data_IF_207031399487
#
_entry.id   IF_207031399487
#
_cell.length_a   1.000
_cell.length_b   1.000
_cell.length_c   1.000
_cell.angle_alpha   90.00
_cell.angle_beta   90.00
_cell.angle_gamma   90.00
#
_symmetry.space_group_name_H-M   'P 1'
#
loop_
_entity.id
_entity.type
_entity.pdbx_description
1 polymer ?
#
# COMPACT_ATOMS: atom_id res chain seq x y z
N UNK A 1 -5.70 -22.39 10.30
CA UNK A 1 -4.29 -21.91 10.04
C UNK A 1 -3.57 -20.26 10.79
N UNK A 2 -3.01 -20.12 10.64
CA UNK A 2 -2.93 -18.66 12.09
C UNK A 2 -1.72 -18.18 10.62
N UNK A 3 -2.30 -17.09 10.72
CA UNK A 3 -1.43 -15.94 9.95
C UNK A 3 -0.23 -15.39 10.36
N UNK A 4 1.05 -14.86 10.31
CA UNK A 4 1.95 -14.23 10.53
C UNK A 4 1.32 -13.16 11.11
N UNK A 5 1.96 -12.25 12.28
CA UNK A 5 1.52 -11.23 12.57
C UNK A 5 2.53 -10.03 12.22
N UNK A 6 1.52 -8.69 11.90
CA UNK A 6 1.67 -7.72 11.96
C UNK A 6 4.06 -7.76 11.54
N UNK A 7 4.10 -7.98 12.85
CA UNK A 7 5.79 -7.83 13.56
C UNK A 7 6.09 -9.25 14.39
N UNK A 8 6.35 -10.53 13.49
CA UNK A 8 6.49 -11.39 14.48
C UNK A 8 7.81 -11.95 14.65
N UNK A 9 8.18 -12.51 15.99
CA UNK A 9 9.16 -12.01 16.17
C UNK A 9 9.60 -14.17 16.68
N UNK A 10 10.94 -14.27 15.83
CA UNK A 10 11.50 -15.61 16.16
C UNK A 10 12.38 -16.28 16.94
N UNK A 11 12.47 -15.11 18.03
CA UNK A 11 12.86 -15.87 19.09
C UNK A 11 11.34 -16.23 19.94
N UNK A 12 10.53 -15.40 20.13
CA UNK A 12 9.13 -15.72 20.70
C UNK A 12 8.63 -17.65 19.81
N UNK A 13 8.86 -17.29 18.93
CA UNK A 13 8.41 -18.69 18.40
C UNK A 13 9.41 -19.48 18.35
N UNK A 14 10.68 -19.64 18.44
CA UNK A 14 11.27 -20.87 19.06
C UNK A 14 11.45 -21.14 20.80
N UNK A 15 10.43 -20.19 21.42
CA UNK A 15 10.04 -20.41 22.56
C UNK A 15 9.07 -21.10 22.73
N UNK A 16 7.69 -20.92 21.67
CA UNK A 16 6.77 -21.56 21.79
C UNK A 16 7.14 -22.93 21.32
N UNK A 17 8.03 -23.74 20.31
CA UNK A 17 8.38 -24.75 19.96
C UNK A 17 8.95 -25.88 20.91
N UNK A 18 9.78 -24.87 21.91
CA UNK A 18 10.39 -25.71 23.55
C UNK A 18 9.50 -25.72 24.12
N UNK A 19 8.48 -24.74 24.34
CA UNK A 19 6.84 -25.01 25.59
C UNK A 19 6.29 -26.12 24.89
N UNK A 20 5.85 -26.27 23.16
CA UNK A 20 5.04 -27.30 23.21
C UNK A 20 5.94 -28.46 23.54
N UNK A 21 7.23 -28.82 22.94
CA UNK A 21 8.10 -29.84 23.72
C UNK A 21 8.06 -30.12 24.89
N UNK A 22 7.94 -29.29 25.85
CA UNK A 22 8.20 -29.41 27.13
C UNK A 22 6.84 -30.05 27.88
N UNK A 23 5.85 -29.35 27.55
CA UNK A 23 4.58 -30.69 27.19
C UNK A 23 4.18 -31.75 27.26
N UNK A 24 4.36 -31.59 25.77
CA UNK A 24 4.39 -33.02 25.17
C UNK A 24 4.94 -34.21 25.89
N UNK A 25 6.02 -33.52 26.55
CA UNK A 25 6.92 -34.90 27.60
C UNK A 25 6.69 -34.82 28.64
N UNK A 26 6.10 -33.96 29.46
CA UNK A 26 5.21 -33.57 30.62
C UNK A 26 3.88 -34.81 30.60
N UNK A 27 3.36 -35.37 29.32
CA UNK A 27 1.80 -36.16 29.14
C UNK A 27 0.97 -34.96 28.85
N UNK A 28 1.10 -33.68 28.43
CA UNK A 28 -0.11 -33.12 28.58
C UNK A 28 -0.63 -33.97 26.68
N UNK A 29 -2.52 -34.28 26.87
CA UNK A 29 -2.53 -35.01 25.27
C UNK A 29 -2.49 -34.36 24.34
N UNK A 30 -2.89 -32.67 24.87
CA UNK A 30 -3.25 -31.74 23.42
C UNK A 30 -1.73 -31.47 22.79
N UNK A 31 -0.68 -31.21 23.55
CA UNK A 31 0.35 -31.01 23.21
C UNK A 31 1.17 -32.12 22.12
N UNK A 32 0.72 -33.68 22.58
CA UNK A 32 1.45 -34.54 22.00
C UNK A 32 1.21 -34.54 20.92
N UNK A 33 -0.79 -34.27 21.16
CA UNK A 33 -1.38 -34.64 19.57
C UNK A 33 -1.09 -33.64 18.47
N UNK A 34 -0.36 -32.56 18.98
CA UNK A 34 0.03 -31.34 17.95
C UNK A 34 1.21 -31.71 17.36
N UNK A 35 2.16 -32.49 18.27
CA UNK A 35 3.49 -32.89 17.17
C UNK A 35 3.11 -34.21 16.55
N UNK A 36 1.88 -35.13 17.31
CA UNK A 36 1.78 -36.48 16.55
C UNK A 36 1.15 -36.06 15.36
N UNK A 37 0.39 -35.29 15.19
CA UNK A 37 0.21 -34.64 13.36
C UNK A 37 1.00 -34.61 12.72
N UNK A 38 2.21 -34.56 12.65
CA UNK A 38 3.38 -34.34 11.89
C UNK A 38 4.30 -35.26 12.19
N UNK A 39 4.85 -36.23 12.91
CA UNK A 39 5.64 -37.52 13.55
C UNK A 39 5.45 -37.76 14.68
N UNK A 40 5.56 -39.13 14.67
CA UNK A 40 5.32 -40.13 15.93
C UNK A 40 6.81 -39.61 16.84
N UNK A 41 7.63 -38.95 16.63
CA UNK A 41 8.73 -38.73 17.69
C UNK A 41 8.49 -37.95 18.08
N UNK A 42 8.32 -37.32 19.59
CA UNK A 42 8.22 -36.18 20.15
C UNK A 42 9.66 -35.43 20.60
N UNK A 43 10.20 -35.04 19.69
CA UNK A 43 11.75 -34.17 19.71
C UNK A 43 11.52 -32.88 18.84
N UNK A 44 12.60 -32.21 19.04
CA UNK A 44 12.71 -30.58 19.05
C UNK A 44 12.11 -30.70 17.33
N UNK A 45 12.54 -31.18 16.56
CA UNK A 45 12.28 -30.86 14.90
C UNK A 45 10.74 -31.11 14.78
N UNK A 46 10.07 -32.13 15.21
CA UNK A 46 8.66 -32.40 14.92
C UNK A 46 8.23 -31.02 16.00
N UNK A 47 8.42 -30.55 16.96
CA UNK A 47 7.41 -29.48 17.38
C UNK A 47 7.73 -28.51 16.84
N UNK A 48 8.80 -28.08 16.04
CA UNK A 48 8.93 -27.12 15.01
C UNK A 48 8.56 -27.10 13.92
N UNK A 49 8.16 -28.16 12.96
CA UNK A 49 7.43 -29.04 12.35
C UNK A 49 5.69 -28.43 12.54
N UNK A 50 5.29 -29.16 13.52
CA UNK A 50 3.76 -28.87 13.83
C UNK A 50 3.73 -27.31 13.92
N UNK A 51 4.18 -26.71 14.82
CA UNK A 51 4.27 -24.76 15.11
C UNK A 51 4.19 -24.09 13.54
N UNK A 52 5.52 -25.08 12.50
CA UNK A 52 5.32 -24.35 11.37
C UNK A 52 4.26 -24.43 10.19
N UNK A 53 3.79 -25.98 10.24
CA UNK A 53 2.26 -26.53 9.74
C UNK A 53 0.70 -25.59 10.37
N UNK A 54 1.18 -25.38 11.72
CA UNK A 54 0.15 -24.37 11.76
C UNK A 54 -0.52 -23.02 11.68
N UNK A 55 1.43 -22.67 11.46
CA UNK A 55 1.21 -21.21 10.28
C UNK A 55 1.07 -21.30 8.84
N UNK A 56 0.74 -22.70 8.36
CA UNK A 56 0.73 -23.22 7.50
C UNK A 56 1.91 -23.06 6.42
N UNK A 57 2.76 -23.45 6.96
CA UNK A 57 4.05 -23.91 6.11
C UNK A 57 4.78 -25.08 6.41
N UNK A 58 5.29 -25.69 5.27
CA UNK A 58 5.69 -26.59 4.95
C UNK A 58 6.43 -27.41 5.93
N UNK A 59 7.50 -26.18 6.22
CA UNK A 59 8.02 -26.86 7.42
C UNK A 59 9.23 -25.57 8.17
N UNK A 60 10.07 -25.33 9.06
CA UNK A 60 10.32 -24.53 10.05
C UNK A 60 11.24 -23.93 9.67
N UNK A 61 12.34 -24.20 8.61
CA UNK A 61 13.12 -23.49 7.55
C UNK A 61 12.00 -22.25 6.84
N UNK A 62 11.75 -22.61 6.43
CA UNK A 62 10.34 -21.62 5.44
C UNK A 62 10.18 -20.69 6.15
N UNK A 63 9.22 -20.91 7.25
CA UNK A 63 8.56 -20.40 8.57
C UNK A 63 9.89 -19.32 8.85
N UNK A 64 10.66 -19.76 9.25
CA UNK A 64 11.87 -18.81 9.63
C UNK A 64 12.39 -17.91 8.76
N UNK A 65 12.51 -18.64 7.87
CA UNK A 65 12.80 -17.25 6.21
C UNK A 65 12.34 -16.31 6.06
N UNK A 66 11.03 -16.56 6.13
CA UNK A 66 9.23 -15.66 5.85
C UNK A 66 9.62 -14.77 7.08
N UNK A 67 9.81 -15.01 8.08
CA UNK A 67 9.78 -14.57 9.59
C UNK A 67 10.81 -13.52 9.68
N UNK A 68 12.17 -13.39 9.17
CA UNK A 68 12.83 -12.98 8.69
C UNK A 68 13.17 -11.73 7.42
N UNK A 69 12.69 -12.23 6.30
CA UNK A 69 12.10 -11.59 5.33
C UNK A 69 11.19 -10.36 5.74
N UNK A 70 9.87 -10.67 6.42
CA UNK A 70 8.93 -9.64 7.01
C UNK A 70 9.83 -8.58 7.89
N UNK A 71 10.92 -8.90 8.77
CA UNK A 71 11.60 -8.37 9.94
C UNK A 71 12.28 -7.19 8.99
N UNK A 72 13.45 -7.61 7.89
CA UNK A 72 14.27 -6.96 6.71
C UNK A 72 13.34 -5.92 6.65
N UNK A 73 12.19 -6.25 5.48
CA UNK A 73 10.86 -5.24 5.01
C UNK A 73 10.88 -4.40 5.38
N UNK A 74 10.24 -4.69 6.87
CA UNK A 74 9.72 -3.50 7.71
C UNK A 74 10.37 -2.67 8.43
N UNK A 75 12.02 -3.47 8.71
CA UNK A 75 12.72 -2.60 9.35
C UNK A 75 13.55 -1.75 8.31
N UNK A 76 13.81 -1.72 7.04
CA UNK A 76 14.61 -1.44 5.78
C UNK A 76 15.82 -2.00 6.02
N UNK A 77 15.88 -2.90 6.43
CA UNK A 77 17.32 -3.53 6.58
C UNK A 77 17.84 -3.86 5.26
N UNK A 78 18.80 -2.62 4.83
CA UNK A 78 19.06 -2.91 3.14
C UNK A 78 20.39 -4.26 3.28
N UNK A 79 21.25 -4.14 4.30
CA UNK A 79 21.92 -4.87 4.63
C UNK A 79 21.83 -6.08 4.88
N UNK A 80 20.42 -6.70 5.36
CA UNK A 80 20.11 -7.81 5.63
C UNK A 80 19.43 -8.41 4.68
N UNK A 81 18.98 -7.28 3.88
CA UNK A 81 18.06 -7.89 2.45
C UNK A 81 18.76 -8.26 1.30
N UNK A 82 20.05 -7.63 1.61
CA UNK A 82 21.38 -7.87 0.30
C UNK A 82 21.71 -9.58 0.13
N UNK A 83 22.00 -9.95 1.74
CA UNK A 83 22.46 -10.91 2.01
C UNK A 83 21.54 -11.79 1.95
N UNK A 84 20.14 -11.80 2.42
CA UNK A 84 19.31 -12.56 1.97
C UNK A 84 19.26 -13.07 0.38
N UNK A 85 18.72 -12.20 -0.01
CA UNK A 85 18.57 -12.21 -1.57
C UNK A 85 19.86 -12.53 -2.46
N UNK A 86 21.27 -12.67 -1.56
CA UNK A 86 22.01 -13.27 -2.36
C UNK A 86 22.36 -15.01 -1.87
N UNK A 87 21.63 -15.23 -0.91
CA UNK A 87 20.95 -16.72 -0.34
C UNK A 87 20.37 -17.22 -1.57
N UNK A 88 18.93 -16.15 -1.71
CA UNK A 88 17.86 -16.69 -1.72
C UNK A 88 17.30 -15.59 -2.95
N UNK A 89 17.34 -15.30 -4.10
CA UNK A 89 17.25 -14.67 -4.78
C UNK A 89 15.79 -14.54 -5.26
N UNK A 90 15.15 -15.70 -5.41
CA UNK A 90 13.79 -15.72 -6.27
C UNK A 90 12.78 -15.11 -4.75
N UNK A 91 13.16 -14.70 -3.12
CA UNK A 91 12.66 -13.92 -2.72
C UNK A 91 12.61 -12.40 -2.89
N UNK A 92 13.07 -12.47 -4.08
CA UNK A 92 12.58 -10.92 -4.56
C UNK A 92 11.24 -10.68 -5.42
N UNK A 93 10.92 -12.09 -5.75
CA UNK A 93 9.75 -11.74 -6.88
C UNK A 93 8.34 -12.64 -5.80
N UNK A 94 8.79 -13.67 -5.33
CA UNK A 94 7.95 -14.82 -4.30
C UNK A 94 6.96 -13.77 -3.92
N UNK A 95 5.96 -14.30 -3.47
CA UNK A 95 4.91 -13.53 -3.12
C UNK A 95 5.14 -13.79 -1.32
N UNK A 96 4.38 -12.73 -0.63
CA UNK A 96 4.78 -12.69 0.79
C UNK A 96 3.78 -14.05 1.50
N UNK A 97 3.68 -14.93 1.70
CA UNK A 97 3.29 -15.49 2.36
C UNK A 97 3.16 -15.76 3.93
N UNK A 98 1.58 -15.76 4.17
CA UNK A 98 1.23 -16.09 5.56
C UNK A 98 1.11 -14.83 6.46
N UNK A 99 1.06 -13.43 5.75
CA UNK A 99 1.11 -12.25 6.22
C UNK A 99 0.07 -11.51 6.60
N UNK A 100 -1.09 -11.47 8.02
CA UNK A 100 -2.19 -11.39 8.25
C UNK A 100 -2.43 -9.79 7.82
N UNK A 101 -1.47 -8.73 7.28
CA UNK A 101 -2.26 -7.54 6.56
C UNK A 101 -2.34 -7.31 5.08
N UNK A 102 -1.28 -8.05 4.98
CA UNK A 102 -1.38 -8.52 3.15
C UNK A 102 -0.72 -9.55 2.33
N UNK A 103 -2.19 -10.57 2.85
CA UNK A 103 -1.88 -11.70 1.98
C UNK A 103 -1.99 -11.48 0.30
N UNK A 104 -1.00 -12.02 -0.22
CA UNK A 104 -1.13 -11.73 -1.47
C UNK A 104 -0.10 -10.66 -2.35
N UNK A 105 0.62 -10.03 -2.05
CA UNK A 105 1.56 -9.06 -2.46
C UNK A 105 2.64 -9.70 -3.10
N UNK A 106 3.54 -8.77 -4.12
CA UNK A 106 4.83 -9.15 -3.90
C UNK A 106 5.84 -8.08 -3.38
N UNK A 107 6.77 -8.23 -3.22
CA UNK A 107 7.71 -7.50 -2.13
C UNK A 107 7.94 -6.20 -2.58
N UNK A 108 8.61 -5.73 -3.83
CA UNK A 108 7.98 -4.54 -4.34
C UNK A 108 7.24 -4.16 -4.16
N UNK A 109 5.59 -4.81 -4.12
CA UNK A 109 4.31 -3.69 -4.05
C UNK A 109 4.55 -3.97 -2.65
N UNK A 110 4.30 -4.36 -1.68
CA UNK A 110 4.70 -4.43 -0.26
C UNK A 110 5.43 -3.34 0.18
N UNK A 111 6.55 -2.87 0.14
CA UNK A 111 7.25 -2.08 -0.34
C UNK A 111 6.75 -0.53 -0.54
N UNK A 112 6.54 -0.48 -2.03
CA UNK A 112 5.71 0.56 -2.11
C UNK A 112 4.38 0.83 -1.88
N UNK A 113 3.78 -0.30 -1.06
CA UNK A 113 2.35 0.04 -0.02
C UNK A 113 2.73 0.10 1.78
N UNK A 114 3.89 0.51 1.95
CA UNK A 114 4.45 0.88 3.16
C UNK A 114 3.79 2.42 3.81
N UNK A 115 3.78 3.25 2.90
CA UNK A 115 3.51 4.58 3.61
C UNK A 115 2.16 5.35 3.96
N UNK A 116 1.32 3.79 3.11
CA UNK A 116 -0.40 3.59 3.01
C UNK A 116 -0.59 3.00 4.29
N UNK A 117 -0.03 1.72 4.76
CA UNK A 117 0.12 0.79 5.49
C UNK A 117 0.71 1.47 7.01
N UNK A 118 1.54 2.22 6.98
CA UNK A 118 2.24 2.70 8.31
C UNK A 118 1.59 2.73 9.50
N UNK A 119 0.50 3.46 9.70
CA UNK A 119 -0.40 3.45 10.80
C UNK A 119 -0.73 2.10 11.66
N UNK A 120 -1.19 0.87 10.17
CA UNK A 120 -1.37 -0.73 10.56
C UNK A 120 -0.26 -1.53 10.79
N UNK A 121 0.95 -0.98 10.18
CA UNK A 121 2.32 -1.48 10.70
C UNK A 121 2.94 -1.01 11.93
N UNK A 122 2.62 0.14 12.55
CA UNK A 122 2.87 0.68 13.96
C UNK A 122 4.25 1.42 13.41
N UNK A 123 4.52 1.71 11.76
CA UNK A 123 5.98 2.21 11.36
C UNK A 123 5.94 3.80 11.56
N UNK A 124 7.26 4.06 11.38
CA UNK A 124 6.77 5.69 11.43
C UNK A 124 6.37 6.47 10.63
N UNK A 125 6.50 7.94 10.78
CA UNK A 125 5.57 8.60 9.88
C UNK A 125 6.38 9.06 8.41
N UNK A 126 7.94 8.69 8.91
CA UNK A 126 8.83 9.05 7.75
C UNK A 126 9.64 7.45 7.51
N UNK A 127 9.37 7.15 6.28
CA UNK A 127 10.14 5.55 5.52
C UNK A 127 11.38 5.81 5.07
N UNK A 128 12.61 6.33 5.64
CA UNK A 128 13.57 6.51 5.12
C UNK A 128 14.32 5.28 4.28
N UNK A 129 14.80 4.91 3.43
CA UNK A 129 15.51 3.98 3.09
C UNK A 129 14.68 3.36 2.46
N UNK A 130 13.74 3.43 2.42
CA UNK A 130 12.56 2.38 1.30
C UNK A 130 12.61 2.27 -0.49
N UNK A 131 13.36 2.70 -0.78
CA UNK A 131 14.09 3.40 -1.70
C UNK A 131 15.11 3.33 -2.11
N UNK A 132 15.92 2.47 -1.20
CA UNK A 132 17.37 1.34 -1.30
C UNK A 132 16.64 0.23 -1.21
N UNK A 133 15.95 -0.32 -0.44
CA UNK A 133 14.93 -1.75 0.05
C UNK A 133 13.88 -1.50 -1.85
N UNK A 134 13.66 -1.10 -2.20
CA UNK A 134 12.78 -0.81 -3.92
C UNK A 134 14.25 -1.42 -4.84
N UNK A 135 15.19 -0.28 -4.63
CA UNK A 135 16.32 -0.51 -5.40
C UNK A 135 16.93 -2.03 -5.35
N UNK A 136 17.46 -2.96 -4.38
CA UNK A 136 17.44 -3.93 -3.93
C UNK A 136 16.68 -4.75 -4.59
N UNK A 137 15.75 -5.34 -4.53
CA UNK A 137 14.85 -5.93 -5.20
C UNK A 137 14.33 -6.40 -6.36
N UNK A 138 14.04 -4.57 -6.98
CA UNK A 138 14.53 -5.02 -8.74
C UNK A 138 15.82 -5.35 -9.01
N UNK A 139 16.88 -4.67 -8.74
CA UNK A 139 18.31 -4.87 -8.76
C UNK A 139 18.20 -7.12 -8.65
N UNK A 140 17.24 -7.73 -7.91
CA UNK A 140 17.53 -9.34 -7.70
C UNK A 140 15.97 -9.70 -8.63
N UNK A 141 15.48 -8.76 -9.49
CA UNK A 141 14.43 -9.67 -10.47
C UNK A 141 13.34 -8.99 -10.15
N UNK A 142 12.92 -8.48 -9.49
CA UNK A 142 11.64 -7.88 -9.14
C UNK A 142 11.17 -6.94 -10.13
N UNK A 143 10.17 -7.29 -10.72
CA UNK A 143 9.50 -6.80 -11.74
C UNK A 143 9.51 -5.19 -11.34
N UNK A 144 9.82 -4.17 -12.50
CA UNK A 144 9.82 -3.05 -11.97
C UNK A 144 8.26 -2.48 -12.22
N UNK A 145 7.20 -2.74 -13.24
CA UNK A 145 5.89 -2.45 -13.43
C UNK A 145 4.98 -3.09 -12.13
N UNK A 146 5.34 -4.57 -11.56
CA UNK A 146 4.62 -5.55 -10.99
C UNK A 146 3.94 -6.54 -11.76
N UNK A 147 3.08 -6.82 -11.59
CA UNK A 147 2.36 -8.47 -12.54
C UNK A 147 1.26 -7.71 -13.29
N UNK A 148 0.71 -8.64 -14.31
CA UNK A 148 -0.01 -8.48 -15.44
C UNK A 148 -1.79 -8.58 -14.15
N UNK A 149 -1.68 -8.71 -12.85
CA UNK A 149 -2.67 -9.38 -11.93
C UNK A 149 -2.86 -7.74 -10.97
N UNK A 150 -1.62 -7.22 -10.82
CA UNK A 150 -1.77 -6.09 -9.99
C UNK A 150 -2.75 -4.86 -10.79
N UNK A 151 -3.55 -4.42 -9.70
CA UNK A 151 -4.18 -3.17 -10.08
C UNK A 151 -3.35 -1.95 -10.48
N UNK A 152 -2.46 -1.81 -10.02
CA UNK A 152 -1.66 -0.51 -9.97
C UNK A 152 -0.31 -1.33 -9.94
N UNK A 153 0.71 -0.01 -10.59
CA UNK A 153 1.77 -0.70 -10.85
C UNK A 153 2.33 -0.20 -9.73
N UNK A 154 4.13 -0.61 -8.98
CA UNK A 154 4.79 -0.01 -7.83
C UNK A 154 4.73 1.71 -8.11
N UNK A 155 5.02 2.24 -9.22
CA UNK A 155 4.66 3.52 -9.85
C UNK A 155 3.63 4.39 -9.47
N UNK A 156 2.57 4.05 -10.04
CA UNK A 156 1.03 4.54 -9.94
C UNK A 156 1.05 4.31 -8.32
N UNK A 157 1.09 2.99 -7.70
CA UNK A 157 0.98 3.34 -5.74
C UNK A 157 1.99 4.12 -5.02
N UNK A 158 3.26 4.41 -5.30
CA UNK A 158 4.44 5.24 -5.15
C UNK A 158 3.11 6.84 -5.80
N UNK A 159 2.88 7.36 -6.72
CA UNK A 159 2.21 8.44 -6.78
C UNK A 159 1.01 8.66 -5.82
N UNK A 160 0.29 7.07 -5.45
CA UNK A 160 -0.67 7.58 -4.80
C UNK A 160 -0.52 7.98 -3.22
N UNK A 161 0.77 7.84 -2.97
CA UNK A 161 0.72 7.47 -1.53
C UNK A 161 1.91 8.44 -1.07
N UNK A 162 2.67 9.38 -2.12
CA UNK A 162 3.49 10.65 -1.94
C UNK A 162 4.94 10.08 -1.97
N UNK A 163 5.47 8.90 -2.28
CA UNK A 163 6.86 8.43 -2.39
C UNK A 163 7.53 8.34 -3.77
N UNK A 164 8.10 9.71 -3.19
CA UNK A 164 8.98 10.62 -4.36
C UNK A 164 10.35 9.82 -4.70
N UNK A 165 10.98 8.79 -3.14
CA UNK A 165 12.22 8.26 -3.08
C UNK A 165 11.97 6.95 -3.70
N UNK A 166 10.73 6.27 -3.66
CA UNK A 166 10.43 5.32 -4.60
C UNK A 166 10.54 5.06 -5.96
N UNK A 167 9.73 6.58 -6.09
CA UNK A 167 9.25 6.41 -7.86
C UNK A 167 10.24 7.27 -8.45
N UNK A 168 11.02 7.53 -7.72
CA UNK A 168 12.74 7.79 -8.56
C UNK A 168 13.35 6.91 -8.94
N UNK A 169 13.44 6.02 -7.90
CA UNK A 169 13.76 4.47 -7.95
C UNK A 169 13.29 3.77 -9.38
N UNK A 170 12.31 3.50 -8.74
CA UNK A 170 11.12 3.15 -10.11
C UNK A 170 11.58 3.81 -11.48
N UNK A 171 11.47 4.71 -11.84
CA UNK A 171 11.48 5.24 -12.73
C UNK A 171 13.08 5.32 -13.53
N UNK A 172 14.22 5.49 -12.24
CA UNK A 172 15.58 4.95 -13.12
C UNK A 172 15.25 4.00 -13.26
N UNK A 173 15.00 2.89 -12.75
CA UNK A 173 14.91 1.45 -13.69
C UNK A 173 14.01 0.65 -14.88
N UNK A 174 13.18 2.37 -15.37
CA UNK A 174 12.82 2.04 -16.39
C UNK A 174 10.77 1.58 -16.20
N UNK A 175 10.60 2.15 -15.07
CA UNK A 175 8.71 1.68 -14.82
C UNK A 175 8.63 2.69 -16.29
N UNK A 176 7.38 2.07 -16.80
CA UNK A 176 6.56 2.48 -17.97
C UNK A 176 5.58 3.88 -16.78
N UNK A 177 5.80 4.70 -17.51
CA UNK A 177 5.13 6.59 -16.80
C UNK A 177 4.15 5.99 -17.39
N UNK A 178 3.57 5.27 -18.35
CA UNK A 178 2.65 5.79 -19.11
C UNK A 178 1.38 4.40 -18.66
N UNK A 179 1.94 3.76 -18.04
CA UNK A 179 0.86 2.39 -17.47
C UNK A 179 -0.05 2.75 -16.74
N UNK A 180 -1.56 2.07 -17.02
CA UNK A 180 -2.71 2.57 -16.29
C UNK A 180 -2.69 1.68 -15.62
N UNK A 181 -3.78 2.12 -14.33
CA UNK A 181 -4.17 1.63 -13.33
C UNK A 181 -5.54 0.95 -13.78
N UNK A 182 -6.10 -0.46 -12.96
CA UNK A 182 -6.94 -1.32 -13.48
C UNK A 182 -7.76 -0.42 -13.44
N UNK A 183 -9.39 -0.59 -14.25
CA UNK A 183 -10.74 -0.22 -14.12
C UNK A 183 -11.33 -0.30 -12.67
N UNK A 184 -11.24 -1.03 -11.76
CA UNK A 184 -11.15 -1.49 -10.51
C UNK A 184 -10.21 -1.07 -10.12
N UNK A 185 -9.66 -0.29 -10.12
CA UNK A 185 -8.47 0.17 -9.13
C UNK A 185 -9.20 1.02 -7.89
N UNK A 186 -8.61 1.19 -6.70
CA UNK A 186 -9.30 2.07 -5.65
C UNK A 186 -8.54 3.22 -5.66
N UNK A 187 -7.98 3.92 -6.66
CA UNK A 187 -7.08 5.23 -6.81
C UNK A 187 -8.01 5.81 -7.81
N UNK A 188 -7.34 6.23 -8.78
CA UNK A 188 -7.94 6.58 -10.05
C UNK A 188 -8.60 5.80 -11.35
N UNK A 189 -9.40 5.07 -11.58
CA UNK A 189 -9.55 4.09 -12.32
C UNK A 189 -9.00 4.33 -13.48
N UNK A 190 -8.31 3.84 -14.21
CA UNK A 190 -7.39 3.83 -15.66
C UNK A 190 -7.00 5.17 -15.68
N UNK A 191 -6.00 5.25 -14.77
CA UNK A 191 -5.22 6.65 -14.28
C UNK A 191 -3.49 6.29 -14.79
N UNK A 192 -2.78 7.46 -14.84
CA UNK A 192 -1.31 7.37 -14.88
C UNK A 192 -1.11 7.69 -13.54
N UNK A 193 0.21 7.22 -13.20
CA UNK A 193 0.92 7.85 -11.96
C UNK A 193 0.70 9.30 -12.10
N UNK A 194 1.04 9.47 -13.30
CA UNK A 194 1.47 11.72 -13.32
C UNK A 194 -0.35 11.74 -12.68
N UNK A 195 -1.09 11.39 -13.17
CA UNK A 195 -2.70 12.00 -12.80
C UNK A 195 -2.82 11.41 -11.44
N UNK A 196 -2.55 10.32 -10.75
CA UNK A 196 -2.75 9.54 -9.36
C UNK A 196 -2.08 10.31 -8.48
N UNK A 197 -0.92 11.17 -8.94
CA UNK A 197 0.05 11.72 -7.98
C UNK A 197 -0.86 13.54 -8.38
N UNK A 198 -1.15 14.11 -9.07
CA UNK A 198 -1.79 15.09 -9.41
C UNK A 198 -3.11 15.41 -8.68
N UNK A 199 -4.12 14.15 -8.68
CA UNK A 199 -5.13 14.13 -7.62
C UNK A 199 -5.33 13.89 -6.28
N UNK A 200 -4.16 13.36 -5.94
CA UNK A 200 -3.61 13.36 -4.13
C UNK A 200 -2.89 14.34 -3.72
N UNK A 201 -2.69 15.47 -4.58
CA UNK A 201 -1.81 16.36 -4.33
C UNK A 201 -0.41 16.06 -3.59
N UNK A 202 0.08 15.08 -4.45
CA UNK A 202 1.75 14.72 -4.37
C UNK A 202 2.60 15.31 -5.44
N UNK A 203 2.85 16.57 -4.57
CA UNK A 203 3.63 17.39 -5.33
C UNK A 203 5.47 17.07 -5.64
N UNK A 204 5.92 16.20 -4.78
CA UNK A 204 7.55 15.97 -4.94
C UNK A 204 7.15 14.35 -6.25
N UNK A 205 6.27 13.50 -6.08
CA UNK A 205 6.03 12.92 -6.76
C UNK A 205 6.02 13.08 -8.30
N UNK A 206 5.12 13.66 -8.73
CA UNK A 206 4.31 14.70 -9.90
C UNK A 206 5.84 15.10 -10.62
N UNK A 207 6.31 16.28 -9.55
CA UNK A 207 7.75 16.71 -10.24
C UNK A 207 8.64 15.72 -10.22
N UNK A 208 8.95 15.16 -9.81
CA UNK A 208 9.93 13.66 -10.31
C UNK A 208 9.08 13.24 -11.72
N UNK A 209 8.12 12.96 -11.69
CA UNK A 209 7.70 12.05 -13.06
C UNK A 209 7.43 12.88 -14.10
N UNK A 210 7.06 14.33 -13.76
CA UNK A 210 7.78 15.74 -15.11
C UNK A 210 8.57 15.92 -15.56
N UNK A 211 9.87 15.86 -14.72
CA UNK A 211 11.33 15.72 -15.18
C UNK A 211 12.08 14.02 -15.98
N UNK A 212 10.84 13.40 -15.05
CA UNK A 212 11.17 11.71 -16.13
C UNK A 212 10.73 12.30 -17.57
N UNK A 213 9.37 13.24 -18.05
CA UNK A 213 9.32 12.86 -19.29
C UNK A 213 7.47 12.54 -19.58
N UNK A 214 6.51 12.20 -18.31
CA UNK A 214 5.74 11.91 -18.56
C UNK A 214 4.97 12.86 -19.75
N UNK A 215 4.06 11.78 -20.22
CA UNK A 215 2.76 12.63 -20.82
C UNK A 215 1.95 13.59 -20.06
N UNK A 216 2.08 14.64 -20.35
CA UNK A 216 0.89 15.67 -19.93
C UNK A 216 -0.13 15.77 -21.21
N UNK A 217 -0.95 14.90 -20.63
CA UNK A 217 -2.66 15.20 -21.57
C UNK A 217 -3.88 16.00 -21.35
N UNK A 218 -3.63 16.58 -19.94
CA UNK A 218 -5.40 17.29 -20.04
C UNK A 218 -4.54 18.11 -18.84
N UNK A 219 -5.72 19.90 -19.07
CA UNK A 219 -5.49 20.85 -18.80
C UNK A 219 -5.16 21.08 -16.97
N UNK A 220 -6.14 19.82 -16.32
CA UNK A 220 -5.72 19.58 -14.80
C UNK A 220 -4.41 18.93 -14.59
N UNK A 221 -3.67 18.27 -15.00
CA UNK A 221 -2.59 17.24 -15.32
C UNK A 221 -1.40 18.59 -15.48
N UNK A 222 -1.43 19.46 -16.80
CA UNK A 222 -1.22 20.58 -16.85
C UNK A 222 -0.59 21.70 -15.70
N UNK A 223 -1.69 21.59 -15.16
CA UNK A 223 -1.75 22.65 -14.21
C UNK A 223 -1.32 22.32 -12.90
N UNK A 224 -1.09 21.06 -13.04
CA UNK A 224 -1.01 20.43 -11.28
C UNK A 224 1.01 20.51 -11.76
N UNK A 225 1.41 20.49 -12.75
CA UNK A 225 2.54 19.94 -13.05
C UNK A 225 3.44 21.66 -13.60
N UNK A 226 2.58 22.91 -13.07
CA UNK A 226 3.10 23.77 -13.29
C UNK A 226 3.14 24.51 -14.37
N UNK A 227 2.73 24.09 -16.01
CA UNK A 227 2.81 24.62 -16.92
C UNK A 227 1.53 24.54 -17.62
N UNK A 228 1.14 25.64 -18.06
CA UNK A 228 0.03 26.30 -18.73
C UNK A 228 0.05 26.31 -19.80
N UNK A 229 1.16 26.49 -20.58
CA UNK A 229 1.74 27.11 -21.65
C UNK A 229 1.08 27.02 -23.05
N UNK A 230 1.17 26.03 -23.22
CA UNK A 230 0.54 25.17 -24.57
C UNK A 230 -1.13 25.32 -24.38
N UNK A 231 -1.88 25.29 -23.52
CA UNK A 231 -2.94 25.35 -23.33
C UNK A 231 -4.01 26.62 -23.80
N UNK A 232 -4.47 26.27 -24.58
CA UNK A 232 -5.48 27.37 -25.22
C UNK A 232 -6.64 27.83 -24.20
N UNK A 233 -6.26 28.76 -22.77
CA UNK A 233 -7.06 28.78 -21.80
C UNK A 233 -8.35 29.68 -22.26
N UNK A 234 -8.30 30.75 -23.17
CA UNK A 234 -9.58 31.38 -23.18
C UNK A 234 -10.78 30.44 -23.83
N UNK A 235 -9.99 29.05 -24.97
CA UNK A 235 -11.09 28.21 -25.41
C UNK A 235 -11.54 26.86 -24.55
N UNK A 236 -11.00 26.66 -23.49
CA UNK A 236 -11.48 25.84 -22.60
C UNK A 236 -12.76 26.26 -22.02
N UNK A 237 -13.32 25.19 -21.53
CA UNK A 237 -14.74 25.35 -20.91
C UNK A 237 -14.68 25.85 -19.79
N UNK A 238 -15.31 26.69 -19.37
CA UNK A 238 -15.37 27.28 -17.56
C UNK A 238 -14.92 26.08 -16.64
N UNK A 239 -15.22 25.04 -17.00
CA UNK A 239 -15.56 23.80 -15.91
C UNK A 239 -14.37 23.36 -15.93
N UNK A 240 -13.37 23.20 -17.04
CA UNK A 240 -12.11 22.45 -16.92
C UNK A 240 -11.29 23.84 -16.52
N UNK A 241 -11.52 24.82 -16.92
CA UNK A 241 -10.40 25.65 -16.19
C UNK A 241 -10.69 25.85 -14.62
N UNK A 242 -11.88 25.61 -14.37
CA UNK A 242 -11.94 25.90 -12.76
C UNK A 242 -11.59 24.46 -11.77
N UNK A 243 -11.44 23.38 -12.94
CA UNK A 243 -10.93 21.70 -12.27
C UNK A 243 -9.59 22.06 -12.22
N UNK A 244 -8.90 22.73 -13.21
CA UNK A 244 -7.48 23.42 -13.71
C UNK A 244 -6.87 23.95 -12.53
N UNK A 245 -7.88 25.15 -12.18
CA UNK A 245 -7.13 25.93 -11.35
C UNK A 245 -7.40 25.04 -9.44
N UNK A 246 -8.38 24.52 -9.24
CA UNK A 246 -7.97 23.61 -7.75
C UNK A 246 -7.09 22.54 -7.91
N UNK A 247 -6.80 22.01 -9.13
CA UNK A 247 -5.51 21.47 -8.82
C UNK A 247 -4.05 22.35 -9.12
N UNK A 248 -4.25 23.54 -9.87
CA UNK A 248 -2.84 24.23 -9.49
C UNK A 248 -2.61 24.62 -7.94
N UNK A 249 -4.01 25.05 -7.23
CA UNK A 249 -4.14 25.37 -5.88
C UNK A 249 -3.00 24.39 -5.17
N UNK A 250 -4.37 22.83 -5.24
CA UNK A 250 -3.52 21.88 -4.77
C UNK A 250 -2.38 21.40 -4.42
N UNK A 251 -1.55 22.20 -6.22
CA UNK A 251 -0.38 21.93 -5.50
C UNK A 251 0.88 23.28 -5.73
N UNK A 252 0.09 24.29 -5.08
CA UNK A 252 0.69 25.61 -4.98
C UNK A 252 1.49 26.33 -6.26
N UNK A 253 1.09 26.12 -7.38
CA UNK A 253 1.40 26.61 -8.63
C UNK A 253 1.02 28.03 -8.78
N UNK A 254 1.18 28.95 -8.26
CA UNK A 254 0.71 30.53 -8.17
C UNK A 254 0.82 30.61 -9.63
N UNK A 255 2.07 31.00 -10.47
CA UNK A 255 1.79 31.28 -11.57
C UNK A 255 0.50 30.84 -12.65
N UNK A 256 0.43 29.09 -12.36
CA UNK A 256 -1.08 28.85 -13.23
C UNK A 256 -2.08 29.85 -12.70
N UNK A 257 -2.40 29.72 -11.12
CA UNK A 257 -2.99 30.25 -10.47
C UNK A 257 -3.51 31.57 -11.19
N UNK A 258 -2.63 32.02 -11.25
CA UNK A 258 -2.50 34.10 -11.69
C UNK A 258 -3.03 33.69 -13.11
N UNK A 259 -2.53 33.02 -14.05
CA UNK A 259 -2.65 33.18 -15.62
C UNK A 259 -4.29 32.39 -16.10
N UNK A 260 -4.80 31.37 -14.96
CA UNK A 260 -6.52 30.94 -15.09
C UNK A 260 -7.39 31.74 -14.50
N UNK A 261 -7.10 32.66 -13.23
CA UNK A 261 -8.06 33.73 -12.98
C UNK A 261 -7.67 34.62 -13.92
N UNK A 262 -6.41 35.70 -14.62
CA UNK A 262 -6.53 36.63 -15.31
C UNK A 262 -7.57 36.44 -16.96
N UNK A 263 -7.63 35.14 -17.02
CA UNK A 263 -9.10 34.56 -18.05
C UNK A 263 -10.27 34.21 -17.54
N UNK A 264 -10.67 34.71 -16.54
CA UNK A 264 -12.00 34.87 -15.96
C UNK A 264 -12.37 33.48 -15.42
N UNK A 265 -11.24 33.06 -15.06
CA UNK A 265 -11.81 31.63 -14.60
C UNK A 265 -12.32 31.97 -12.80
N UNK A 266 -14.04 31.39 -13.46
CA UNK A 266 -14.96 31.60 -12.13
C UNK A 266 -14.50 30.66 -11.05
N UNK A 267 -14.03 31.35 -10.10
CA UNK A 267 -13.43 30.85 -8.63
C UNK A 267 -14.00 30.67 -7.65
N UNK A 268 -15.42 30.59 -7.48
CA UNK A 268 -16.39 30.53 -6.30
C UNK A 268 -17.61 29.52 -7.38
N UNK A 269 -17.27 28.65 -8.29
CA UNK A 269 -18.39 28.17 -8.30
C UNK A 269 -17.83 26.48 -8.51
N UNK A 270 -18.84 25.69 -7.92
CA UNK A 270 -18.79 24.56 -8.02
C UNK A 270 -18.06 23.22 -8.91
N UNK A 271 -17.15 22.83 -8.95
CA UNK A 271 -16.78 21.92 -9.81
C UNK A 271 -17.71 20.83 -10.14
N UNK A 272 -18.76 20.35 -11.69
CA UNK A 272 -19.71 19.55 -11.92
C UNK A 272 -19.68 18.09 -11.96
N UNK A 273 -18.01 17.99 -11.75
CA UNK A 273 -17.86 16.28 -11.73
C UNK A 273 -16.93 16.30 -10.79
N UNK A 274 -16.45 16.42 -9.34
CA UNK A 274 -15.84 16.50 -8.69
C UNK A 274 -16.80 17.29 -6.94
N UNK A 275 -17.40 18.22 -7.41
CA UNK A 275 -18.34 19.05 -6.12
C UNK A 275 -17.31 19.85 -5.61
N UNK A 276 -17.95 20.83 -5.04
CA UNK A 276 -16.77 22.06 -3.79
C UNK A 276 -16.33 20.69 -3.11
N UNK A 277 -15.01 20.40 -3.17
CA UNK A 277 -13.81 19.71 -2.37
C UNK A 277 -12.29 20.33 -2.73
N UNK A 278 -12.32 21.25 -3.17
CA UNK A 278 -10.83 22.37 -3.34
C UNK A 278 -10.59 22.19 -1.61
N UNK A 279 -10.88 21.87 -0.54
CA UNK A 279 -11.03 21.86 0.56
C UNK A 279 -10.80 21.25 1.22
N UNK A 280 -11.10 19.85 1.26
CA UNK A 280 -11.38 18.65 1.95
C UNK A 280 -10.38 17.25 2.02
N UNK A 281 -9.66 17.17 0.83
CA UNK A 281 -8.22 16.44 0.11
C UNK A 281 -7.09 17.07 1.18
N UNK A 282 -6.98 18.15 1.71
CA UNK A 282 -5.76 18.11 2.54
C UNK A 282 -6.00 17.70 3.78
N UNK A 283 -7.42 17.64 4.74
CA UNK A 283 -7.77 17.51 5.99
C UNK A 283 -7.62 15.82 6.35
N UNK A 284 -7.78 15.01 5.07
CA UNK A 284 -8.15 13.37 5.28
C UNK A 284 -6.55 12.79 5.89
N UNK A 285 -5.33 13.27 6.68
CA UNK A 285 -4.82 12.88 6.94
C UNK A 285 -4.74 12.02 8.28
N UNK A 286 -5.82 12.47 8.94
CA UNK A 286 -6.66 11.22 9.94
C UNK A 286 -7.78 11.31 9.84
N UNK A 287 -8.18 9.42 10.03
CA UNK A 287 -9.24 8.65 9.51
C UNK A 287 -9.64 8.61 8.25
N UNK A 288 -9.58 7.82 7.63
CA UNK A 288 -10.05 7.27 6.22
C UNK A 288 -11.17 6.44 6.79
N UNK A 289 -12.65 6.89 6.84
CA UNK A 289 -13.59 5.72 5.58
C UNK A 289 -14.18 6.50 4.52
N UNK A 290 -13.81 5.35 3.17
CA UNK A 290 -14.01 5.49 2.17
C UNK A 290 -15.56 5.75 1.95
N UNK A 291 -15.35 7.31 1.27
CA UNK A 291 -16.50 7.29 0.47
C UNK A 291 -16.40 7.04 -1.36
N UNK A 292 -16.80 6.57 -1.84
CA UNK A 292 -16.37 5.94 -3.36
C UNK A 292 -16.31 6.85 -4.26
N UNK A 293 -15.75 7.37 -5.38
CA UNK A 293 -16.23 7.74 -7.04
C UNK A 293 -17.22 7.21 -7.25
N UNK A 294 -17.45 8.21 -7.89
CA UNK A 294 -18.98 7.92 -8.38
C UNK A 294 -18.96 7.37 -9.81
N UNK A 295 -18.69 6.27 -9.63
CA UNK A 295 -18.73 4.63 -10.58
C UNK A 295 -18.21 3.75 -9.97
N UNK A 296 -17.00 3.72 -9.11
CA UNK A 296 -16.73 2.72 -8.14
C UNK A 296 -18.37 1.48 -7.07
N UNK A 297 -18.51 0.56 -7.77
CA UNK A 297 -19.06 -0.36 -6.79
C UNK A 297 -17.83 -0.97 -6.06
N UNK A 298 -17.61 -0.93 -4.56
CA UNK A 298 -16.73 -2.09 -3.81
C UNK A 298 -17.02 -3.14 -4.17
N UNK A 299 -15.78 -3.69 -4.90
CA UNK A 299 -15.50 -4.72 -5.23
C UNK A 299 -14.35 -5.61 -4.17
N UNK A 300 -14.83 -6.35 -3.50
CA UNK A 300 -14.16 -7.38 -2.73
C UNK A 300 -13.51 -7.81 -2.93
N UNK A 301 -12.06 -8.00 -2.72
CA UNK A 301 -10.67 -8.47 -2.64
C UNK A 301 -10.77 -9.42 -1.71
N UNK A 302 -9.95 -10.73 -2.25
CA UNK A 302 -10.28 -12.12 -1.54
C UNK A 302 -9.91 -12.21 0.70
N UNK A 303 -11.15 -12.18 1.32
CA UNK A 303 -11.14 -11.76 2.24
C UNK A 303 -11.50 -13.54 2.29
N UNK A 304 -10.58 -14.33 3.45
CA UNK A 304 -11.59 -15.45 4.12
C UNK A 304 -12.65 -15.44 5.27
N UNK A 305 -13.97 -16.00 4.62
CA UNK A 305 -14.55 -16.21 5.43
C UNK A 305 -14.66 -16.37 7.09
N UNK A 306 -14.47 -15.17 7.67
CA UNK A 306 -14.88 -15.53 9.09
C UNK A 306 -15.82 -14.82 9.52
N UNK A 307 -16.89 -15.32 10.17
CA UNK A 307 -18.34 -14.43 10.63
C UNK A 307 -17.56 -13.84 12.22
N UNK A 308 -18.06 -12.80 12.38
CA UNK A 308 -17.87 -12.48 13.77
C UNK A 308 -19.28 -12.53 14.17
N UNK A 309 -19.21 -13.46 15.48
CA UNK A 309 -20.28 -13.60 16.46
C UNK A 309 -20.90 -12.73 17.26
N UNK A 310 -22.33 -12.62 17.33
CA UNK A 310 -23.43 -11.57 17.47
C UNK A 310 -22.86 -10.71 18.60
N UNK A 311 -23.29 -9.52 18.17
CA UNK A 311 -22.76 -8.88 19.19
C UNK A 311 -24.77 -7.97 19.69
N UNK A 312 -25.32 -8.71 20.87
CA UNK A 312 -26.68 -7.94 21.44
C UNK A 312 -26.77 -6.45 21.02
N UNK A 313 -27.77 -5.82 20.90
CA UNK A 313 -28.08 -4.61 20.85
C UNK A 313 -28.41 -4.61 21.94
N UNK A 314 -28.34 -3.35 22.58
CA UNK A 314 -28.64 -2.71 23.99
C UNK A 314 -29.19 -1.77 23.86
N UNK A 315 -30.53 -1.30 23.37
CA UNK A 315 -31.52 -0.21 23.02
C UNK A 315 -31.29 0.82 24.29
N UNK A 316 -30.43 2.22 24.01
CA UNK A 316 -30.68 3.32 25.18
C UNK A 316 -32.41 3.90 24.89
N UNK A 317 -32.68 3.70 26.08
CA UNK A 317 -34.34 4.63 26.26
C UNK A 317 -34.05 6.17 25.82
N UNK A 318 -34.96 6.58 25.52
CA UNK A 318 -34.79 8.42 25.45
C UNK A 318 -35.76 8.79 26.95
N UNK A 319 -35.06 9.81 27.30
CA UNK A 319 -35.59 10.01 28.99
C UNK A 319 -37.48 11.51 28.09
N UNK A 320 -38.07 10.82 28.60
CA UNK A 320 -39.56 11.51 29.38
C UNK A 320 -39.21 12.99 29.76
N UNK A 321 -40.07 14.50 29.07
CA UNK A 321 -39.83 15.59 29.90
C UNK A 321 -40.99 14.77 31.60
N UNK A 322 -41.11 16.16 32.15
CA UNK A 322 -42.30 15.98 33.04
C UNK A 322 -41.65 17.34 34.36
N UNK A 323 -42.37 17.87 34.78
CA UNK A 323 -43.39 17.45 35.15
C UNK A 323 -44.87 18.32 34.37
#
# INVERSE_FOLDING_TARGET
>A
MRDLPARPDLAQLRHQAKDLLREARQGDPQAAARIRSVSDRIIMSSAQLALAREYGFAGWTRLKLEVERRIILNDRDLSGLTKLLAEHPELATRNLERWSDNACEEPLGYVTMMRFNRGRLGLPGELPGTGAIARALIGAGAPVDGRPSDRETPLITAASYGDAEVASVLIAAGADLEAVSAPDSGGVPGATALLHAAVFGMTEVLDVLIAAGTRVDSLETAAAAGDVTGWPLARCTPQSRLRALTFAVGHQRLDVIDRLVAVGTAVNEPDAEWGHRSGQWQTRGRSATSQPWRGSRPARSCAPTHRPGGMRTVRLSRPQPGP
#
